data_IF_800365974971
#
_entry.id   IF_800365974971
#
_cell.length_a   1.000
_cell.length_b   1.000
_cell.length_c   1.000
_cell.angle_alpha   90.00
_cell.angle_beta   90.00
_cell.angle_gamma   90.00
#
_symmetry.space_group_name_H-M   'P 1'
#
loop_
_entity.id
_entity.type
_entity.pdbx_description
1 polymer ?
#
# COMPACT_ATOMS: atom_id res chain seq x y z
N UNK A 1 15.99 6.06 1.56
CA UNK A 1 14.45 5.26 2.23
C UNK A 1 13.17 5.11 1.64
N UNK A 2 12.96 4.58 2.32
CA UNK A 2 11.67 3.32 2.14
C UNK A 2 10.03 3.78 2.44
N UNK A 3 8.94 3.73 1.76
CA UNK A 3 7.65 4.64 2.41
C UNK A 3 6.40 3.90 1.78
N UNK A 4 6.11 3.20 2.49
CA UNK A 4 4.72 2.56 1.91
C UNK A 4 3.36 3.50 2.16
N UNK A 5 2.70 3.51 1.61
CA UNK A 5 1.00 4.37 1.46
C UNK A 5 0.19 2.85 1.76
N UNK A 6 -0.71 3.05 3.02
CA UNK A 6 -1.79 1.94 3.28
C UNK A 6 -2.79 2.30 3.57
N UNK A 7 -3.84 1.31 3.86
CA UNK A 7 -5.35 1.98 4.26
C UNK A 7 -6.63 1.15 3.28
N UNK A 8 -7.50 1.43 3.57
CA UNK A 8 -8.60 0.73 2.55
C UNK A 8 -8.82 1.11 0.94
N UNK A 9 -9.56 1.01 0.21
CA UNK A 9 -9.88 1.26 -0.89
C UNK A 9 -10.66 2.88 -0.52
N UNK A 10 -10.49 3.47 -1.61
CA UNK A 10 -11.02 5.39 -1.53
C UNK A 10 -10.09 5.75 -0.44
N UNK A 11 -8.98 5.49 0.46
CA UNK A 11 -8.54 6.39 1.15
C UNK A 11 -7.58 7.47 0.83
N UNK A 12 -7.32 7.56 -0.74
CA UNK A 12 -6.57 8.75 -1.08
C UNK A 12 -5.34 8.72 -1.01
N UNK A 13 -4.66 7.34 -0.95
CA UNK A 13 -3.32 6.97 -1.10
C UNK A 13 -2.66 7.27 -2.05
N UNK A 14 -2.80 7.26 -3.53
CA UNK A 14 -2.33 7.62 -4.64
C UNK A 14 -2.24 9.59 -4.48
N UNK A 15 -3.14 9.82 -4.20
CA UNK A 15 -3.45 11.50 -4.21
C UNK A 15 -2.34 11.74 -3.05
N UNK A 16 -2.02 11.37 -2.00
CA UNK A 16 -1.02 11.40 -0.55
C UNK A 16 0.34 11.18 -1.07
N UNK A 17 0.65 10.22 -2.21
CA UNK A 17 1.67 9.64 -2.43
C UNK A 17 2.41 11.06 -2.80
N UNK A 18 1.44 11.50 -4.36
CA UNK A 18 1.66 11.96 -5.43
C UNK A 18 2.05 13.59 -5.15
N UNK A 19 1.60 13.94 -3.64
CA UNK A 19 1.59 15.57 -3.45
C UNK A 19 2.58 15.48 -2.31
N UNK A 20 2.76 14.51 -1.68
CA UNK A 20 4.29 14.09 -0.79
C UNK A 20 5.55 13.99 -1.57
N UNK A 21 5.84 13.31 -2.94
CA UNK A 21 6.40 13.00 -4.02
C UNK A 21 6.94 14.50 -4.83
N UNK A 22 5.86 15.02 -5.33
CA UNK A 22 6.39 16.82 -5.28
C UNK A 22 6.67 17.45 -4.39
N UNK A 23 6.18 17.43 -2.90
CA UNK A 23 7.36 18.67 -2.24
C UNK A 23 8.49 17.52 -1.57
N UNK A 24 8.84 16.49 -1.72
CA UNK A 24 10.28 15.99 -1.68
C UNK A 24 11.27 16.55 -2.79
N UNK A 25 10.71 16.20 -4.22
CA UNK A 25 11.25 16.62 -5.31
C UNK A 25 11.92 18.33 -5.15
N UNK A 26 10.92 19.01 -4.53
CA UNK A 26 10.64 20.55 -4.37
C UNK A 26 12.18 21.04 -3.81
N UNK A 27 12.43 19.99 -2.43
CA UNK A 27 12.92 19.88 -1.71
C UNK A 27 14.69 19.57 -2.07
N UNK A 28 14.61 18.93 -3.23
CA UNK A 28 16.00 18.55 -4.05
C UNK A 28 16.40 16.73 -3.70
N UNK A 29 15.40 16.00 -2.92
CA UNK A 29 15.34 14.89 -3.00
C UNK A 29 15.02 13.96 -4.31
N UNK A 30 15.61 13.37 -4.87
CA UNK A 30 15.52 12.76 -5.80
C UNK A 30 14.31 11.12 -5.24
N UNK A 31 13.17 10.99 -6.12
CA UNK A 31 11.83 10.13 -5.70
C UNK A 31 11.20 9.51 -6.68
N UNK A 32 11.09 8.03 -6.35
CA UNK A 32 10.73 6.68 -7.04
C UNK A 32 9.25 6.54 -6.75
N UNK A 33 8.44 7.01 -7.07
CA UNK A 33 7.10 6.59 -6.80
C UNK A 33 6.87 5.10 -7.96
N UNK A 34 5.93 4.20 -6.86
CA UNK A 34 5.48 2.68 -7.57
C UNK A 34 4.59 2.17 -6.67
N UNK A 35 4.18 1.04 -7.13
CA UNK A 35 2.59 0.12 -6.44
C UNK A 35 2.90 -0.98 -6.19
N UNK A 36 2.20 -1.54 -5.51
CA UNK A 36 1.75 -3.40 -5.39
C UNK A 36 0.06 -3.38 -5.34
N UNK A 37 -0.37 -4.16 -6.43
CA UNK A 37 0.40 -4.89 -7.39
C UNK A 37 0.68 -4.42 -8.93
N UNK A 38 1.64 -4.13 -9.28
CA UNK A 38 1.89 -4.19 -10.65
C UNK A 38 2.69 -2.66 -10.99
N UNK A 39 4.45 -2.83 -10.16
CA UNK A 39 5.25 -1.76 -10.11
C UNK A 39 6.29 -2.41 -11.06
N UNK A 40 6.44 -3.49 -11.25
CA UNK A 40 7.09 -4.11 -12.28
C UNK A 40 6.83 -4.47 -13.90
N UNK A 41 7.47 -4.92 -14.78
CA UNK A 41 6.91 -5.66 -15.95
C UNK A 41 5.74 -7.13 -15.66
N UNK A 42 6.27 -7.91 -14.87
CA UNK A 42 5.71 -9.12 -13.96
C UNK A 42 4.22 -8.68 -13.47
N UNK A 43 4.58 -7.71 -12.52
CA UNK A 43 3.64 -6.88 -12.32
C UNK A 43 2.17 -6.59 -13.05
N UNK A 44 2.82 -5.99 -14.37
CA UNK A 44 1.65 -5.04 -15.27
C UNK A 44 1.02 -6.27 -15.36
N UNK A 45 1.35 -7.79 -15.83
CA UNK A 45 0.90 -8.79 -16.26
C UNK A 45 -0.25 -9.65 -15.12
N UNK A 46 0.15 -9.88 -13.64
CA UNK A 46 -0.61 -10.45 -12.60
C UNK A 46 -1.30 -9.18 -12.02
N UNK A 47 -1.57 -7.77 -12.48
CA UNK A 47 -2.19 -7.05 -11.52
C UNK A 47 -3.76 -7.32 -12.06
N UNK A 48 -3.97 -7.51 -13.52
CA UNK A 48 -5.33 -7.90 -14.11
C UNK A 48 -5.97 -9.23 -13.64
N UNK A 49 -5.46 -9.98 -13.08
CA UNK A 49 -5.77 -11.28 -12.61
C UNK A 49 -5.99 -11.10 -11.22
N UNK A 50 -4.95 -10.33 -10.64
CA UNK A 50 -5.51 -10.39 -8.94
C UNK A 50 -6.60 -8.93 -9.01
N UNK A 51 -6.76 -7.86 -9.81
CA UNK A 51 -7.91 -6.59 -9.09
C UNK A 51 -9.11 -6.92 -10.34
N UNK A 52 -9.05 -7.60 -11.42
CA UNK A 52 -10.33 -7.92 -12.60
C UNK A 52 -11.72 -8.13 -11.82
N UNK A 53 -12.99 -7.87 -11.15
CA UNK A 53 -14.12 -8.64 -10.92
C UNK A 53 -14.42 -9.51 -11.51
N UNK A 54 -14.00 -10.03 -12.75
CA UNK A 54 -14.37 -11.32 -13.21
C UNK A 54 -13.69 -12.51 -13.72
N UNK A 55 -12.15 -11.98 -12.22
CA UNK A 55 -11.60 -13.44 -11.64
C UNK A 55 -12.23 -14.26 -10.79
N UNK A 56 -12.19 -15.42 -11.33
CA UNK A 56 -13.44 -16.34 -10.59
C UNK A 56 -12.15 -17.35 -9.87
N UNK A 57 -12.95 -17.75 -8.83
CA UNK A 57 -12.30 -19.24 -8.27
C UNK A 57 -11.15 -18.90 -7.94
N UNK A 58 -10.48 -17.97 -7.74
CA UNK A 58 -8.72 -17.56 -6.89
C UNK A 58 -8.69 -18.20 -5.52
N UNK A 59 -8.07 -18.93 -5.22
CA UNK A 59 -8.35 -19.92 -3.65
C UNK A 59 -7.21 -18.60 -2.86
N UNK A 60 -7.44 -18.13 -1.58
CA UNK A 60 -6.90 -17.37 -0.33
C UNK A 60 -5.28 -17.53 -0.94
N UNK A 61 -4.89 -18.50 -1.14
CA UNK A 61 -3.44 -19.23 -1.18
C UNK A 61 -2.70 -18.85 -2.53
N UNK A 62 -3.64 -19.03 -3.33
CA UNK A 62 -3.39 -18.86 -5.15
C UNK A 62 -3.11 -16.89 -5.11
N UNK A 63 -3.97 -16.21 -4.48
CA UNK A 63 -4.18 -14.69 -4.59
C UNK A 63 -2.63 -14.48 -3.84
N UNK A 64 -2.57 -15.16 -2.74
CA UNK A 64 -1.22 -14.91 -1.50
C UNK A 64 0.14 -14.93 -2.36
N UNK A 65 0.22 -16.03 -3.26
CA UNK A 65 1.20 -15.77 -3.98
C UNK A 65 1.56 -15.69 -5.06
N UNK A 66 0.41 -14.85 -6.06
CA UNK A 66 0.46 -14.35 -7.11
C UNK A 66 1.30 -12.32 -6.38
N UNK A 67 0.39 -12.16 -5.10
CA UNK A 67 1.18 -10.49 -4.73
C UNK A 67 2.53 -11.06 -4.37
N UNK A 68 2.96 -12.16 -4.00
CA UNK A 68 4.46 -12.66 -3.82
C UNK A 68 4.90 -12.42 -4.41
N UNK A 69 4.64 -13.11 -5.75
CA UNK A 69 5.00 -13.15 -7.28
C UNK A 69 5.16 -11.53 -7.74
N UNK A 70 4.75 -10.81 -7.72
CA UNK A 70 4.48 -9.44 -8.01
C UNK A 70 5.46 -8.79 -6.82
N UNK A 71 5.54 -8.95 -5.69
CA UNK A 71 6.55 -7.81 -4.93
C UNK A 71 7.99 -8.70 -4.56
N UNK A 72 8.02 -9.68 -4.88
CA UNK A 72 9.45 -10.40 -5.23
C UNK A 72 10.72 -9.97 -6.24
N UNK A 73 9.65 -9.37 -7.04
CA UNK A 73 10.24 -9.26 -8.87
C UNK A 73 10.30 -7.78 -8.54
N UNK A 74 8.94 -7.33 -7.79
CA UNK A 74 9.33 -5.64 -7.95
C UNK A 74 10.71 -4.94 -7.03
N UNK A 75 10.67 -5.49 -5.86
CA UNK A 75 11.84 -5.26 -4.71
C UNK A 75 12.80 -5.80 -5.71
N UNK A 76 13.47 -6.89 -6.29
CA UNK A 76 14.42 -6.74 -7.27
C UNK A 76 14.33 -5.93 -8.21
N UNK A 77 14.02 -5.68 -9.14
CA UNK A 77 13.65 -5.16 -10.11
C UNK A 77 13.73 -3.14 -10.21
N UNK A 78 12.90 -3.09 -9.35
CA UNK A 78 12.64 -1.39 -9.34
C UNK A 78 13.11 -1.11 -7.59
N UNK A 79 12.56 -1.49 -6.54
CA UNK A 79 12.57 -0.81 -5.44
C UNK A 79 13.96 -0.89 -4.58
N UNK A 80 14.84 -2.00 -5.02
CA UNK A 80 16.33 -2.31 -4.29
C UNK A 80 16.74 -1.23 -5.12
N UNK A 81 17.39 -1.39 -6.34
CA UNK A 81 18.08 -0.36 -7.28
C UNK A 81 17.48 0.56 -6.96
N UNK A 82 16.50 1.74 -7.18
CA UNK A 82 16.37 3.11 -6.84
C UNK A 82 16.68 3.12 -5.04
N UNK A 83 16.66 1.92 -3.78
CA UNK A 83 17.39 2.49 -2.73
C UNK A 83 18.53 2.84 -2.77
N UNK A 84 19.69 1.31 -3.59
CA UNK A 84 20.88 1.71 -3.63
C UNK A 84 21.35 2.70 -4.36
N UNK A 85 20.43 3.49 -5.16
CA UNK A 85 21.15 4.75 -6.13
C UNK A 85 20.83 6.13 -5.42
N UNK A 86 20.43 5.60 -3.43
CA UNK A 86 20.00 6.60 -2.81
C UNK A 86 18.79 7.69 -3.11
N UNK A 87 17.93 6.74 -3.44
CA UNK A 87 16.49 7.30 -3.75
C UNK A 87 15.78 7.64 -2.75
N UNK A 88 14.44 8.54 -2.45
CA UNK A 88 13.59 7.78 -1.93
C UNK A 88 12.29 7.06 -2.45
N UNK A 89 12.22 6.10 -2.19
CA UNK A 89 10.91 5.32 -2.90
C UNK A 89 9.54 5.23 -1.49
N UNK A 90 8.58 5.76 -2.68
CA UNK A 90 7.38 5.71 -2.27
C UNK A 90 6.15 4.59 -3.30
N UNK A 91 5.97 4.00 -2.41
CA UNK A 91 4.85 2.91 -2.39
C UNK A 91 3.51 2.86 -2.53
N UNK A 92 3.23 2.59 -3.20
CA UNK A 92 1.40 2.68 -3.18
C UNK A 92 1.11 1.12 -2.61
N UNK A 93 0.75 0.62 -1.58
CA UNK A 93 0.71 -0.36 -0.87
C UNK A 93 2.35 -1.43 -0.96
N UNK A 94 2.64 -2.31 0.25
CA UNK A 94 3.33 -3.37 0.37
C UNK A 94 2.92 -4.29 1.24
N UNK A 95 4.07 -4.54 2.36
CA UNK A 95 3.60 -5.98 2.69
C UNK A 95 2.71 -5.75 3.92
N UNK A 96 2.27 -4.86 4.50
CA UNK A 96 1.17 -4.58 5.31
C UNK A 96 -0.33 -5.03 4.68
N UNK A 97 -0.20 -4.42 3.51
CA UNK A 97 -1.53 -5.10 2.57
C UNK A 97 -1.74 -6.38 2.76
N UNK A 98 -1.01 -7.11 2.55
CA UNK A 98 -0.86 -8.21 2.65
C UNK A 98 -1.17 -9.29 3.82
N UNK A 99 -0.22 -8.28 4.74
CA UNK A 99 -1.05 -8.95 6.07
C UNK A 99 -2.32 -8.62 6.66
N UNK A 100 -2.80 -7.68 6.02
CA UNK A 100 -4.30 -7.30 6.45
C UNK A 100 -5.35 -8.11 5.24
N UNK A 101 -5.30 -7.61 4.00
CA UNK A 101 -6.04 -8.75 3.37
C UNK A 101 -6.04 -9.95 3.12
N UNK A 102 -4.83 -10.57 3.16
CA UNK A 102 -4.98 -12.30 3.26
C UNK A 102 -5.07 -12.84 4.75
N UNK A 103 -4.42 -12.25 5.59
CA UNK A 103 -4.77 -12.04 7.10
C UNK A 103 -6.48 -11.95 7.90
N UNK A 104 -6.25 -10.83 7.45
CA UNK A 104 -7.69 -10.20 8.50
C UNK A 104 -8.89 -10.27 7.88
N UNK A 105 -8.44 -10.12 6.18
CA UNK A 105 -9.40 -10.38 5.52
C UNK A 105 -10.02 -11.90 5.09
N UNK A 106 -8.84 -12.55 4.35
CA UNK A 106 -9.13 -13.83 3.80
C UNK A 106 -9.27 -14.99 4.92
N UNK A 107 -8.36 -14.75 6.44
CA UNK A 107 -7.99 -15.57 7.25
C UNK A 107 -6.87 -17.04 7.17
N UNK A 108 -5.90 -15.80 6.81
CA UNK A 108 -4.80 -16.69 6.60
C UNK A 108 -3.79 -16.21 7.92
N UNK A 109 -3.23 -17.41 8.02
CA UNK A 109 -2.15 -17.14 9.34
C UNK A 109 -1.01 -15.76 9.68
N UNK A 110 -1.10 -14.51 10.69
CA UNK A 110 -0.67 -13.88 10.37
C UNK A 110 0.89 -14.43 10.57
N UNK A 111 1.36 -15.00 11.26
CA UNK A 111 2.73 -15.44 11.31
C UNK A 111 3.52 -15.83 10.39
N UNK A 112 2.81 -16.70 9.11
CA UNK A 112 3.07 -17.40 8.06
C UNK A 112 3.30 -16.29 7.02
N UNK A 113 2.34 -15.33 7.22
CA UNK A 113 2.48 -14.46 6.61
C UNK A 113 3.31 -13.23 6.21
N UNK A 114 3.80 -13.31 7.55
CA UNK A 114 5.14 -12.36 7.87
C UNK A 114 6.31 -12.79 7.51
N UNK A 115 6.61 -14.28 7.44
CA UNK A 115 7.70 -15.51 7.52
C UNK A 115 7.54 -15.17 5.78
N UNK A 116 6.85 -15.48 4.94
CA UNK A 116 6.56 -15.47 3.78
C UNK A 116 6.86 -14.09 3.14
N UNK A 117 6.42 -12.81 3.32
CA UNK A 117 6.63 -11.56 3.32
C UNK A 117 8.42 -11.22 3.13
N UNK A 118 8.59 -11.68 4.72
CA UNK A 118 10.40 -11.39 4.57
C UNK A 118 11.15 -12.17 3.65
N UNK A 119 11.05 -13.36 3.09
CA UNK A 119 11.57 -14.39 2.17
C UNK A 119 11.04 -13.35 0.72
N UNK A 120 10.15 -12.85 0.28
CA UNK A 120 9.45 -12.45 -0.85
C UNK A 120 10.00 -11.04 -1.46
N UNK A 121 10.27 -10.50 -0.26
CA UNK A 121 11.33 -9.10 -0.11
C UNK A 121 12.66 -8.88 0.43
N UNK A 122 12.83 -10.09 0.32
CA UNK A 122 14.84 -10.38 0.80
C UNK A 122 15.41 -9.72 2.10
N UNK A 123 14.65 -9.82 2.94
CA UNK A 123 13.70 -9.04 3.92
C UNK A 123 14.01 -7.34 4.33
N UNK A 124 13.77 -6.62 3.06
CA UNK A 124 13.35 -4.93 2.68
C UNK A 124 11.93 -4.95 3.48
N UNK A 125 11.75 -3.91 4.46
CA UNK A 125 10.57 -3.31 5.27
C UNK A 125 10.76 -2.42 4.83
N UNK A 126 8.98 -1.16 4.98
CA UNK A 126 9.13 0.02 4.82
C UNK A 126 9.87 0.84 6.13
N UNK A 127 10.76 2.22 6.24
CA UNK A 127 11.03 2.38 6.67
C UNK A 127 9.83 3.61 7.93
N UNK A 128 8.99 3.94 7.04
CA UNK A 128 7.88 4.44 7.60
C UNK A 128 7.00 4.15 6.80
N UNK A 129 5.65 3.69 7.55
CA UNK A 129 4.27 3.41 6.66
C UNK A 129 3.43 4.84 6.89
N UNK A 130 2.75 5.16 6.16
CA UNK A 130 1.10 6.22 6.20
C UNK A 130 0.27 5.62 5.92
N UNK A 131 -0.58 4.96 6.89
CA UNK A 131 -1.68 4.43 7.00
C UNK A 131 -2.49 5.59 6.98
N UNK A 132 -3.64 5.73 5.86
CA UNK A 132 -4.90 6.51 5.61
C UNK A 132 -5.83 5.91 6.02
N UNK A 133 -6.40 6.61 7.40
CA UNK A 133 -7.55 5.52 7.72
C UNK A 133 -8.43 6.56 7.30
N UNK A 134 -9.77 5.68 6.99
CA UNK A 134 -11.03 6.17 6.38
C UNK A 134 -11.99 5.35 6.85
N UNK A 135 -13.52 6.24 7.21
CA UNK A 135 -14.18 4.94 7.63
C UNK A 135 -15.14 4.43 6.18
N UNK A 136 -15.12 3.11 6.38
CA UNK A 136 -15.25 1.88 5.25
C UNK A 136 -16.25 2.77 4.07
N UNK A 137 -17.33 3.32 4.98
CA UNK A 137 -18.75 4.02 3.91
C UNK A 137 -18.65 4.80 2.84
N UNK A 138 -17.16 5.60 3.37
CA UNK A 138 -16.66 6.77 2.51
C UNK A 138 -16.02 6.30 2.05
N UNK A 139 -15.04 5.28 2.43
CA UNK A 139 -13.80 4.98 1.05
C UNK A 139 -14.54 4.24 0.26
N UNK A 140 -15.26 3.39 0.43
CA UNK A 140 -15.96 2.32 -1.18
C UNK A 140 -17.10 3.71 -1.87
N UNK A 141 -17.50 4.48 -1.45
CA UNK A 141 -17.87 5.51 -2.10
C UNK A 141 -16.97 6.52 -2.73
N UNK A 142 -16.19 6.50 -2.46
CA UNK A 142 -14.68 7.51 -3.03
C UNK A 142 -14.36 6.37 -4.53
N UNK A 143 -14.11 5.04 -3.75
CA UNK A 143 -13.80 4.21 -4.87
C UNK A 143 -14.49 3.97 -6.01
N UNK A 144 -16.08 3.45 -5.40
CA UNK A 144 -16.87 3.67 -6.71
C UNK A 144 -16.89 4.90 -7.65
N UNK A 145 -16.98 5.80 -6.82
CA UNK A 145 -16.84 7.62 -8.18
C UNK A 145 -16.10 7.52 -8.91
N UNK A 146 -14.70 7.34 -8.46
CA UNK A 146 -13.60 6.97 -9.18
C UNK A 146 -13.76 5.67 -10.08
N UNK A 147 -13.87 4.69 -9.84
CA UNK A 147 -13.64 3.54 -10.85
C UNK A 147 -14.80 4.06 -11.91
N UNK A 148 -15.90 4.96 -12.05
CA UNK A 148 -16.82 4.68 -12.71
C UNK A 148 -16.29 6.02 -13.48
N UNK A 149 -15.73 6.94 -13.20
CA UNK A 149 -15.13 8.32 -13.93
C UNK A 149 -13.82 7.83 -14.86
N UNK A 150 -12.89 6.58 -14.72
CA UNK A 150 -12.04 5.65 -15.10
C UNK A 150 -12.19 4.77 -16.08
N UNK A 151 -13.52 3.94 -15.62
CA UNK A 151 -13.84 3.22 -16.56
C UNK A 151 -13.61 1.87 -16.04
N UNK A 152 -13.00 2.10 -14.99
CA UNK A 152 -12.28 0.71 -14.01
C UNK A 152 -12.93 0.12 -13.21
N UNK A 153 -14.11 0.24 -13.38
CA UNK A 153 -15.38 -1.01 -12.52
C UNK A 153 -15.27 -2.03 -12.43
N UNK A 154 -14.75 -2.89 -13.25
CA UNK A 154 -14.43 -4.27 -13.63
C UNK A 154 -13.04 -4.28 -13.87
N UNK A 155 -11.85 -3.83 -14.18
CA UNK A 155 -10.71 -4.18 -14.16
C UNK A 155 -9.90 -3.79 -12.90
N UNK A 156 -10.35 -3.34 -12.19
CA UNK A 156 -10.04 -3.10 -10.23
C UNK A 156 -11.16 -3.13 -9.47
N UNK A 157 -12.09 -3.60 -9.72
CA UNK A 157 -13.05 -3.90 -8.61
C UNK A 157 -13.30 -5.02 -8.11
N UNK A 158 -12.52 -5.93 -8.30
CA UNK A 158 -12.58 -7.00 -7.55
C UNK A 158 -12.78 -7.05 -6.08
N UNK A 159 -11.81 -6.44 -5.36
CA UNK A 159 -11.95 -6.11 -3.82
C UNK A 159 -12.95 -5.20 -3.19
N UNK A 160 -13.44 -4.13 -4.25
CA UNK A 160 -14.45 -3.28 -4.28
C UNK A 160 -15.76 -3.75 -4.11
N UNK A 161 -15.70 -5.04 -4.50
CA UNK A 161 -17.32 -5.81 -4.49
C UNK A 161 -17.47 -6.68 -3.81
N UNK A 162 -16.15 -7.11 -2.90
CA UNK A 162 -16.28 -7.62 -1.45
C UNK A 162 -17.57 -6.70 -0.23
N UNK A 163 -18.10 -7.62 0.80
CA UNK A 163 -18.92 -7.18 1.89
C UNK A 163 -18.21 -6.13 2.89
N UNK A 164 -19.22 -5.11 3.29
CA UNK A 164 -18.96 -4.41 3.81
C UNK A 164 -18.56 -4.75 5.37
N UNK A 165 -18.46 -5.96 5.54
CA UNK A 165 -17.83 -6.81 6.90
C UNK A 165 -16.60 -6.95 6.54
N UNK A 166 -15.99 -7.62 5.22
CA UNK A 166 -15.04 -7.72 4.72
C UNK A 166 -13.67 -6.77 4.93
N UNK A 167 -14.11 -5.30 4.63
CA UNK A 167 -13.94 -3.87 4.73
C UNK A 167 -13.69 -3.50 5.85
N UNK A 168 -14.48 -3.80 6.97
CA UNK A 168 -14.47 -3.63 8.30
C UNK A 168 -12.99 -3.95 8.74
N UNK A 169 -13.02 -5.52 8.16
CA UNK A 169 -12.31 -6.53 9.17
C UNK A 169 -10.55 -5.84 8.47
N UNK A 170 -10.53 -5.71 7.51
CA UNK A 170 -9.08 -5.08 6.49
C UNK A 170 -8.88 -3.66 7.44
N UNK A 171 -10.11 -2.36 7.37
CA UNK A 171 -9.58 -1.25 8.22
C UNK A 171 -9.27 -1.66 9.92
N UNK A 172 -9.88 -2.64 10.48
CA UNK A 172 -9.44 -2.86 12.05
C UNK A 172 -8.30 -4.33 11.74
N UNK A 173 -7.91 -4.45 10.88
CA UNK A 173 -6.44 -5.26 10.36
C UNK A 173 -5.20 -4.19 10.25
N UNK A 174 -5.53 -2.98 9.75
CA UNK A 174 -4.15 -2.15 9.54
C UNK A 174 -4.36 -1.27 10.95
N UNK A 175 -5.46 -0.61 11.74
CA UNK A 175 -5.27 -0.24 12.92
C UNK A 175 -4.79 -1.11 13.91
N UNK A 176 -5.14 -2.53 14.07
CA UNK A 176 -3.92 -3.37 14.90
C UNK A 176 -2.83 -3.33 14.51
N UNK A 177 -2.64 -3.37 13.30
CA UNK A 177 -1.24 -3.44 12.86
C UNK A 177 0.03 -2.18 13.27
N UNK A 178 -1.13 -1.21 12.76
CA UNK A 178 -0.72 0.37 13.54
C UNK A 178 0.03 -0.07 14.99
N UNK A 179 -0.84 -0.07 15.88
CA UNK A 179 -1.11 -0.28 17.13
C UNK A 179 0.26 -1.16 17.65
N UNK A 180 0.35 -2.43 17.02
CA UNK A 180 1.58 -3.07 17.12
C UNK A 180 2.97 -2.62 16.57
N UNK A 181 3.17 -1.81 15.71
CA UNK A 181 4.46 -1.32 14.91
C UNK A 181 4.28 0.66 14.89
N UNK A 182 3.73 1.34 16.18
CA UNK A 182 3.62 2.53 16.38
C UNK A 182 4.92 3.74 15.64
N UNK A 183 5.90 3.01 16.05
CA UNK A 183 7.44 3.58 15.31
C UNK A 183 7.56 3.63 14.04
N UNK A 184 6.68 2.40 13.28
CA UNK A 184 6.95 2.24 11.47
C UNK A 184 5.93 2.99 11.04
N UNK A 185 4.65 3.15 11.76
CA UNK A 185 3.08 3.17 11.29
C UNK A 185 2.67 4.26 11.80
N UNK A 186 1.88 5.68 10.86
CA UNK A 186 1.62 6.74 10.84
C UNK A 186 0.12 6.66 10.67
N UNK A 187 -0.87 6.79 11.41
CA UNK A 187 -2.20 6.67 11.31
C UNK A 187 -2.72 8.29 10.82
N UNK A 188 -2.93 8.49 9.30
CA UNK A 188 -3.19 9.87 9.14
C UNK A 188 -4.82 10.08 8.90
N UNK A 189 -5.69 10.75 9.41
CA UNK A 189 -7.20 10.81 9.33
C UNK A 189 -7.15 11.25 7.78
N UNK A 190 -7.92 10.45 7.15
CA UNK A 190 -7.87 10.05 5.50
C UNK A 190 -9.46 11.28 5.28
N UNK A 191 -10.12 11.96 6.38
CA UNK A 191 -10.91 12.49 5.97
C UNK A 191 -10.82 14.22 5.97
N UNK A 192 -9.28 14.80 6.73
CA UNK A 192 -8.93 15.60 6.85
C UNK A 192 -8.56 16.61 4.73
N UNK A 193 -8.39 17.93 4.89
CA UNK A 193 -7.94 18.12 3.38
C UNK A 193 -6.43 17.89 2.96
N UNK A 194 -6.95 17.47 1.40
CA UNK A 194 -5.06 16.99 0.85
C UNK A 194 -3.84 17.58 1.50
N UNK A 195 -4.10 19.11 1.37
CA UNK A 195 -2.82 20.07 2.21
C UNK A 195 -2.52 19.79 3.86
N UNK A 196 -3.46 19.56 4.46
CA UNK A 196 -3.03 18.93 6.06
C UNK A 196 -2.69 17.65 5.65
N UNK A 197 -3.23 16.53 5.56
CA UNK A 197 -2.64 15.31 4.85
C UNK A 197 -1.37 15.34 4.62
N UNK A 198 -0.51 16.22 3.42
CA UNK A 198 0.75 16.68 3.12
C UNK A 198 1.40 17.13 4.20
N UNK A 199 0.53 17.73 4.84
CA UNK A 199 2.08 18.58 5.59
C UNK A 199 2.22 17.76 7.12
N UNK A 200 1.29 16.34 7.28
CA UNK A 200 1.51 14.98 8.61
C UNK A 200 2.68 14.56 7.29
N UNK A 201 2.58 14.32 6.77
CA UNK A 201 3.05 13.32 5.86
C UNK A 201 4.64 13.58 5.78
N UNK A 202 4.93 14.86 5.30
CA UNK A 202 6.22 15.74 4.92
C UNK A 202 6.76 15.58 6.25
N UNK A 203 5.92 15.88 7.60
CA UNK A 203 6.75 16.64 8.86
C UNK A 203 7.38 15.09 9.26
N UNK A 204 6.32 13.67 9.31
CA UNK A 204 7.13 12.25 9.76
C UNK A 204 8.19 11.78 8.53
N UNK A 205 8.19 12.57 7.42
CA UNK A 205 8.70 12.30 6.82
C UNK A 205 10.27 12.23 6.94
N UNK A 206 10.49 14.19 7.18
CA UNK A 206 11.69 14.34 7.52
C UNK A 206 11.99 14.21 8.89
N UNK A 207 11.61 14.29 10.11
CA UNK A 207 11.85 13.65 10.99
C UNK A 207 12.47 11.98 10.69
N UNK A 208 12.11 11.04 10.25
CA UNK A 208 12.50 10.20 9.86
C UNK A 208 14.07 9.97 9.09
N UNK A 209 14.54 10.96 8.69
CA UNK A 209 15.02 11.43 7.41
C UNK A 209 16.69 11.96 8.32
N UNK A 210 16.01 12.92 9.36
CA UNK A 210 16.74 13.14 10.66
C UNK A 210 17.59 12.02 11.05
N UNK A 211 16.70 11.31 11.69
CA UNK A 211 16.69 10.19 12.66
C UNK A 211 17.46 9.07 11.89
N UNK A 212 17.95 9.19 10.35
CA UNK A 212 18.98 8.70 9.93
C UNK A 212 20.35 9.25 9.63
N UNK A 213 20.55 10.12 9.65
CA UNK A 213 21.74 10.53 9.28
C UNK A 213 22.70 10.93 10.75
N UNK A 214 22.07 10.66 11.74
CA UNK A 214 22.47 10.63 13.23
C UNK A 214 23.16 9.28 13.37
#
# INVERSE_FOLDING_TARGET
>A
MFISFEGIEGAGKSTAMALLAEALRLRGHDVVETREPGGCSLGRLLRPILLDARTDGLSSRAELFLFLADRAQHVHSQIRPALEAGNIVLCDRFTDSTIVYQGAGRGLDPDALRRINLLATGGLTPDLTFLLDLPVALGLERAGIRNRREGTVISEGRFDSESLNFHERIRQGYLALAAEEPQRIAIIDAQQPADDILLQCLSATEETLRGRAE
#
